data_IF_196379904353
#
_entry.id   IF_196379904353
#
_cell.length_a   1.000
_cell.length_b   1.000
_cell.length_c   1.000
_cell.angle_alpha   90.00
_cell.angle_beta   90.00
_cell.angle_gamma   90.00
#
_symmetry.space_group_name_H-M   'P 1'
#
loop_
_entity.id
_entity.type
_entity.pdbx_description
1 polymer ?
#
# COMPACT_ATOMS: atom_id res chain seq x y z
N UNK A 1 -18.87 -5.53 -17.50
CA UNK A 1 -17.37 -6.27 -17.13
C UNK A 1 -17.20 -6.33 -15.44
N UNK A 2 -17.18 -7.80 -15.23
CA UNK A 2 -17.05 -7.87 -13.68
C UNK A 2 -15.77 -7.46 -13.53
N UNK A 3 -15.85 -6.82 -12.07
CA UNK A 3 -14.32 -6.20 -10.88
C UNK A 3 -14.12 -7.63 -10.54
N UNK A 4 -12.78 -7.95 -11.03
CA UNK A 4 -11.81 -9.22 -10.04
C UNK A 4 -11.67 -8.97 -9.19
N UNK A 5 -11.59 -9.13 -8.36
CA UNK A 5 -10.91 -9.44 -6.59
C UNK A 5 -10.27 -10.47 -5.97
N UNK A 6 -8.83 -10.56 -5.68
CA UNK A 6 -8.37 -11.55 -5.12
C UNK A 6 -8.57 -11.35 -3.61
N UNK A 7 -8.80 -12.95 -3.01
CA UNK A 7 -9.44 -12.94 -1.58
C UNK A 7 -8.22 -13.54 -1.82
N UNK A 8 -7.64 -13.46 -0.05
CA UNK A 8 -6.16 -13.77 0.33
C UNK A 8 -6.84 -14.20 1.59
N UNK A 9 -6.13 -15.34 1.96
CA UNK A 9 -6.39 -16.10 3.77
C UNK A 9 -5.74 -17.23 3.97
N UNK A 10 -6.32 -17.93 5.07
CA UNK A 10 -6.37 -19.33 5.32
C UNK A 10 -7.58 -19.81 4.34
N UNK A 11 -7.04 -21.53 4.09
CA UNK A 11 -8.17 -21.78 3.24
C UNK A 11 -9.47 -21.87 3.94
N UNK A 12 -9.69 -22.05 5.34
CA UNK A 12 -11.15 -22.21 5.76
C UNK A 12 -11.52 -21.21 5.80
N UNK A 13 -11.19 -19.66 5.36
CA UNK A 13 -11.46 -17.89 5.66
C UNK A 13 -11.89 -17.47 4.20
N UNK A 14 -11.27 -18.34 2.91
CA UNK A 14 -11.24 -17.70 1.86
C UNK A 14 -12.32 -17.94 0.99
N UNK A 15 -13.08 -19.01 1.47
CA UNK A 15 -14.56 -19.79 0.84
C UNK A 15 -15.47 -19.38 1.37
N UNK A 16 -15.46 -18.68 2.45
CA UNK A 16 -16.27 -17.77 3.13
C UNK A 16 -16.67 -16.54 2.90
N UNK A 17 -15.25 -16.28 2.85
CA UNK A 17 -14.87 -14.46 2.52
C UNK A 17 -15.55 -14.42 1.18
N UNK A 18 -15.06 -15.25 -0.21
CA UNK A 18 -15.40 -15.53 -1.48
C UNK A 18 -16.54 -15.53 -1.73
N UNK A 19 -17.39 -16.15 -1.21
CA UNK A 19 -19.39 -16.49 -1.08
C UNK A 19 -19.48 -15.71 -0.76
N UNK A 20 -19.47 -14.50 0.40
CA UNK A 20 -20.06 -13.56 0.41
C UNK A 20 -19.52 -12.45 -0.44
N UNK A 21 -18.52 -12.14 -0.77
CA UNK A 21 -17.98 -11.25 -1.72
C UNK A 21 -18.91 -11.01 -3.07
N UNK A 22 -19.24 -12.47 -3.77
CA UNK A 22 -19.92 -12.96 -5.22
C UNK A 22 -21.33 -13.04 -5.15
N UNK A 23 -22.36 -12.45 -3.70
CA UNK A 23 -23.39 -12.49 -3.65
C UNK A 23 -23.26 -10.57 -4.22
N UNK A 24 -22.40 -9.88 -4.51
CA UNK A 24 -22.63 -8.76 -4.87
C UNK A 24 -22.51 -8.66 -6.38
N UNK A 25 -23.56 -8.10 -7.01
CA UNK A 25 -23.45 -7.95 -8.71
C UNK A 25 -22.12 -7.32 -9.19
N UNK A 26 -22.18 -7.78 -10.85
CA UNK A 26 -20.39 -7.35 -10.86
C UNK A 26 -19.13 -7.27 -10.29
N UNK A 27 -19.59 -8.60 -9.25
CA UNK A 27 -17.78 -8.77 -8.66
C UNK A 27 -17.95 -10.23 -9.35
N UNK A 28 -16.48 -10.29 -8.98
CA UNK A 28 -15.86 -11.75 -9.46
C UNK A 28 -14.72 -12.34 -8.49
N UNK A 29 -14.08 -13.32 -7.75
CA UNK A 29 -13.32 -13.45 -7.53
C UNK A 29 -12.32 -14.45 -6.99
N UNK A 30 -11.25 -14.27 -7.28
CA UNK A 30 -9.89 -15.06 -7.56
C UNK A 30 -9.65 -15.48 -6.04
N UNK A 31 -10.06 -16.59 -5.44
CA UNK A 31 -9.60 -17.30 -4.21
C UNK A 31 -8.11 -17.82 -4.58
N UNK A 32 -7.92 -17.29 -3.06
CA UNK A 32 -5.71 -17.29 -3.14
C UNK A 32 -5.83 -17.67 -1.44
N UNK A 33 -5.91 -19.33 -1.35
CA UNK A 33 -5.80 -19.78 -0.04
C UNK A 33 -4.03 -19.80 0.08
N UNK A 34 -3.60 -19.86 1.88
CA UNK A 34 -2.10 -20.67 1.51
C UNK A 34 -2.11 -21.19 3.09
N UNK A 35 -1.78 -21.81 3.07
CA UNK A 35 -1.54 -22.60 4.57
C UNK A 35 -0.57 -22.13 5.40
N UNK A 36 0.07 -21.32 4.98
CA UNK A 36 0.66 -20.31 6.20
C UNK A 36 0.93 -18.52 5.42
N UNK A 37 0.64 -18.04 6.29
CA UNK A 37 0.49 -16.00 6.14
C UNK A 37 1.48 -15.78 5.51
N UNK A 38 2.84 -16.64 5.15
CA UNK A 38 4.03 -16.02 4.84
C UNK A 38 4.08 -16.53 3.34
N UNK A 39 3.46 -17.08 2.55
CA UNK A 39 3.24 -17.42 1.68
C UNK A 39 2.44 -15.88 1.40
N UNK A 40 1.83 -15.17 1.51
CA UNK A 40 0.90 -14.02 1.13
C UNK A 40 1.41 -13.41 0.09
N UNK A 41 2.86 -12.89 0.28
CA UNK A 41 3.22 -11.93 -0.45
C UNK A 41 3.67 -12.50 -1.97
N UNK A 42 4.40 -13.14 -1.93
CA UNK A 42 4.51 -14.14 -3.11
C UNK A 42 2.95 -14.30 -4.38
N UNK A 43 2.10 -14.59 -3.39
CA UNK A 43 0.87 -15.63 -4.19
C UNK A 43 0.55 -13.72 -4.27
N UNK A 44 0.68 -12.64 -4.08
CA UNK A 44 -0.03 -11.57 -4.67
C UNK A 44 0.90 -11.10 -5.17
N UNK A 45 2.01 -10.77 -5.36
CA UNK A 45 2.84 -10.13 -6.48
C UNK A 45 2.33 -11.20 -8.16
N UNK A 46 2.47 -12.39 -7.93
CA UNK A 46 2.41 -13.38 -8.78
C UNK A 46 1.06 -13.15 -9.14
N UNK A 47 -0.03 -12.68 -8.86
CA UNK A 47 -1.69 -12.61 -9.58
C UNK A 47 -2.26 -11.02 -9.78
N UNK A 48 -0.91 -10.23 -8.96
CA UNK A 48 -1.51 -8.45 -9.11
C UNK A 48 -1.79 -8.11 -10.78
N UNK A 49 -1.57 -8.57 -11.78
CA UNK A 49 -1.99 -8.08 -13.27
C UNK A 49 -3.89 -8.60 -13.20
N UNK A 50 -3.86 -9.45 -12.50
CA UNK A 50 -5.09 -10.13 -12.77
C UNK A 50 -6.48 -10.09 -11.52
N UNK A 51 -6.22 -8.62 -10.74
CA UNK A 51 -7.18 -8.23 -9.99
C UNK A 51 -7.30 -6.71 -9.92
N UNK A 52 -8.09 -6.27 -9.79
CA UNK A 52 -8.48 -4.88 -9.48
C UNK A 52 -7.91 -4.35 -7.94
N UNK A 53 -8.59 -5.05 -7.23
CA UNK A 53 -8.03 -4.94 -5.25
C UNK A 53 -7.87 -6.76 -4.72
N UNK A 54 -7.34 -6.05 -3.35
CA UNK A 54 -6.99 -7.92 -2.93
C UNK A 54 -8.37 -7.04 -1.46
N UNK A 55 -8.60 -8.51 -1.00
CA UNK A 55 -9.17 -8.33 0.00
C UNK A 55 -8.73 -9.42 1.03
N UNK A 56 -8.17 -9.07 1.97
CA UNK A 56 -7.27 -9.80 3.15
C UNK A 56 -8.28 -10.29 3.76
N UNK A 57 -8.83 -11.59 4.18
CA UNK A 57 -9.21 -12.27 5.67
C UNK A 57 -9.00 -12.03 6.53
N UNK A 58 -7.74 -11.41 7.07
CA UNK A 58 -7.47 -10.93 8.57
C UNK A 58 -6.20 -10.19 8.39
N UNK A 59 -5.46 -9.44 9.56
CA UNK A 59 -4.57 -8.99 9.28
C UNK A 59 -2.95 -9.79 9.29
N UNK A 60 -2.75 -10.73 9.43
CA UNK A 60 -1.52 -11.34 9.37
C UNK A 60 -0.79 -11.60 7.59
N UNK A 61 -1.91 -11.83 7.05
CA UNK A 61 -1.36 -11.72 5.36
C UNK A 61 -1.41 -10.41 5.02
N UNK A 62 -2.13 -9.52 5.29
CA UNK A 62 -2.57 -8.11 4.83
C UNK A 62 -1.13 -7.34 5.32
N UNK A 63 -0.73 -7.41 6.81
CA UNK A 63 0.39 -6.52 7.21
C UNK A 63 1.64 -7.59 6.28
N UNK A 64 1.96 -8.53 6.08
CA UNK A 64 3.23 -9.14 5.36
C UNK A 64 2.96 -8.78 4.38
N UNK A 65 1.89 -8.81 3.21
CA UNK A 65 2.22 -7.91 1.91
C UNK A 65 2.66 -6.74 2.00
N UNK A 66 2.11 -5.77 3.11
CA UNK A 66 2.29 -4.30 3.21
C UNK A 66 3.80 -4.21 3.21
N UNK A 67 4.63 -4.97 4.37
CA UNK A 67 5.37 -5.27 5.14
C UNK A 67 6.90 -5.57 3.49
N UNK A 68 6.53 -6.51 2.95
CA UNK A 68 7.21 -6.49 1.40
C UNK A 68 6.99 -5.70 0.15
N UNK A 69 6.06 -4.72 0.83
CA UNK A 69 5.84 -3.98 -0.82
C UNK A 69 5.00 -4.90 -1.92
N UNK A 70 4.36 -5.45 -2.05
CA UNK A 70 3.82 -5.86 -3.19
C UNK A 70 2.91 -5.11 -3.54
N UNK A 71 2.09 -4.58 -2.75
CA UNK A 71 0.44 -4.18 -3.09
C UNK A 71 0.76 -2.83 -3.50
N UNK A 72 0.60 -3.24 -5.18
CA UNK A 72 0.54 -2.48 -5.81
C UNK A 72 -1.16 -1.95 -6.11
N UNK A 73 -2.20 -2.86 -6.13
CA UNK A 73 -3.55 -2.64 -6.29
C UNK A 73 -3.90 -1.68 -4.71
N UNK A 74 -5.40 -1.59 -4.60
CA UNK A 74 -6.05 -1.49 -3.61
C UNK A 74 -5.77 -2.81 -2.37
N UNK A 75 -5.56 -2.88 -1.12
CA UNK A 75 -6.14 -3.81 -0.70
C UNK A 75 -6.33 -3.49 0.86
N UNK A 76 -7.81 -3.99 1.19
CA UNK A 76 -8.15 -4.00 2.15
C UNK A 76 -8.38 -5.23 3.28
N UNK A 77 -8.45 -5.25 4.37
CA UNK A 77 -8.54 -6.40 5.44
C UNK A 77 -9.69 -6.64 5.68
N UNK A 78 -10.40 -7.36 6.33
CA UNK A 78 -11.59 -7.76 6.62
C UNK A 78 -11.36 -7.57 8.30
N UNK A 79 -12.05 -6.48 8.99
CA UNK A 79 -11.56 -6.27 10.21
C UNK A 79 -12.70 -7.06 11.06
N UNK A 80 -12.21 -7.94 12.26
CA UNK A 80 -13.06 -8.35 13.01
C UNK A 80 -14.06 -7.26 14.16
N UNK A 81 -15.01 -7.20 14.06
CA UNK A 81 -15.85 -6.34 14.71
C UNK A 81 -16.54 -6.51 15.75
N UNK A 82 -16.63 -5.61 17.20
CA UNK A 82 -17.42 -5.94 18.61
C UNK A 82 -18.40 -6.94 18.39
N UNK A 83 -19.41 -7.00 16.80
CA UNK A 83 -20.51 -7.67 16.74
C UNK A 83 -20.03 -9.32 16.33
N UNK A 84 -18.69 -9.43 15.81
CA UNK A 84 -18.22 -11.18 15.37
C UNK A 84 -17.42 -11.17 16.65
N UNK A 85 -17.17 -10.64 17.83
CA UNK A 85 -16.69 -10.76 19.32
C UNK A 85 -18.18 -11.27 20.02
N UNK A 86 -18.99 -10.50 19.69
CA UNK A 86 -20.28 -10.84 20.69
C UNK A 86 -20.81 -12.33 20.47
N UNK A 87 -20.78 -12.50 18.65
CA UNK A 87 -21.20 -13.79 18.34
C UNK A 87 -20.50 -14.85 18.68
N UNK A 88 -19.02 -14.31 19.04
CA UNK A 88 -18.08 -15.41 19.90
C UNK A 88 -18.61 -15.90 21.06
N UNK A 89 -18.43 -14.89 21.84
CA UNK A 89 -19.27 -14.76 23.40
C UNK A 89 -20.16 -15.46 23.37
N UNK A 90 -21.37 -15.06 22.44
CA UNK A 90 -22.98 -16.47 22.73
C UNK A 90 -22.70 -17.85 22.60
N UNK A 91 -21.85 -17.98 21.72
CA UNK A 91 -21.33 -19.68 21.04
C UNK A 91 -20.52 -20.15 22.03
N UNK A 92 -19.62 -19.36 23.09
CA UNK A 92 -19.10 -20.04 23.72
C UNK A 92 -20.12 -19.97 25.76
N UNK A 93 -20.52 -19.27 25.57
CA UNK A 93 -21.80 -19.92 26.72
C UNK A 93 -22.74 -20.41 26.41
N UNK A 94 -23.54 -20.75 25.16
CA UNK A 94 -24.38 -21.92 24.68
C UNK A 94 -23.50 -23.29 24.84
N UNK A 95 -22.23 -23.11 24.80
CA UNK A 95 -21.57 -24.76 25.20
C UNK A 95 -21.07 -24.52 26.41
N UNK A 96 -21.39 -23.76 27.30
CA UNK A 96 -21.61 -24.12 28.92
C UNK A 96 -20.42 -23.43 29.01
N UNK A 97 -19.09 -22.51 28.59
CA UNK A 97 -18.23 -21.89 29.01
C UNK A 97 -17.97 -20.94 29.57
N UNK A 98 -16.92 -20.53 30.82
CA UNK A 98 -17.31 -18.94 31.36
C UNK A 98 -16.50 -17.87 30.38
N UNK A 99 -17.46 -17.38 29.73
CA UNK A 99 -17.35 -16.19 29.03
C UNK A 99 -16.57 -15.15 30.00
N UNK A 100 -16.37 -14.75 31.29
CA UNK A 100 -15.87 -13.77 31.91
C UNK A 100 -14.46 -14.35 32.06
N UNK A 101 -13.79 -15.43 31.87
CA UNK A 101 -12.45 -15.95 31.86
C UNK A 101 -11.89 -16.28 31.02
N UNK A 102 -11.81 -15.27 29.86
CA UNK A 102 -11.55 -15.81 28.52
C UNK A 102 -9.94 -15.71 28.00
N UNK A 103 -9.32 -15.88 26.96
CA UNK A 103 -8.11 -16.12 26.43
C UNK A 103 -8.21 -15.32 24.81
N UNK A 104 -7.85 -14.39 24.31
CA UNK A 104 -8.52 -13.54 23.65
C UNK A 104 -7.03 -13.36 22.88
N UNK A 105 -6.85 -13.67 21.38
CA UNK A 105 -5.69 -12.89 20.53
C UNK A 105 -5.83 -12.29 19.47
N UNK A 106 -4.96 -11.79 18.80
CA UNK A 106 -5.01 -10.72 17.51
C UNK A 106 -6.06 -9.30 17.83
N UNK A 107 -7.04 -9.36 18.05
CA UNK A 107 -7.86 -8.51 18.94
C UNK A 107 -7.11 -7.27 19.61
N UNK A 108 -7.62 -5.88 19.01
CA UNK A 108 -6.97 -5.16 19.74
C UNK A 108 -7.94 -4.71 21.49
N UNK A 109 -6.98 -4.68 22.45
CA UNK A 109 -7.62 -4.79 23.38
C UNK A 109 -8.43 -3.73 23.99
N UNK A 110 -8.49 -2.96 23.38
CA UNK A 110 -9.58 -2.00 23.68
C UNK A 110 -10.51 -2.04 22.96
N UNK A 111 -10.88 -2.46 21.73
CA UNK A 111 -11.76 -2.87 21.12
C UNK A 111 -12.41 -4.23 21.78
N UNK A 112 -12.05 -5.38 22.13
CA UNK A 112 -12.38 -6.20 23.43
C UNK A 112 -13.11 -5.89 24.77
N UNK A 113 -12.21 -4.57 25.32
CA UNK A 113 -12.98 -4.29 26.80
C UNK A 113 -14.43 -3.24 26.28
N UNK A 114 -14.07 -2.35 24.84
CA UNK A 114 -15.65 -1.82 24.94
C UNK A 114 -16.56 -2.67 24.65
N UNK A 115 -16.12 -4.25 23.54
CA UNK A 115 -17.49 -5.04 23.44
C UNK A 115 -17.86 -6.14 25.01
N UNK A 116 -17.02 -5.79 25.74
CA UNK A 116 -17.54 -6.49 26.81
C UNK A 116 -18.33 -5.66 28.16
N UNK A 117 -17.32 -4.25 27.80
CA UNK A 117 -18.79 -3.34 28.47
C UNK A 117 -20.41 -2.97 28.16
N UNK A 118 -19.98 -2.86 26.34
CA UNK A 118 -21.51 -3.23 25.37
C UNK A 118 -22.05 -4.33 25.90
N UNK A 119 -21.69 -5.44 26.35
CA UNK A 119 -22.45 -6.82 26.52
C UNK A 119 -22.29 -6.40 28.11
N UNK A 120 -21.97 -5.96 28.90
CA UNK A 120 -22.69 -5.79 30.38
C UNK A 120 -21.41 -6.66 30.92
N UNK A 121 -20.74 -7.38 30.75
CA UNK A 121 -20.16 -8.24 31.00
C UNK A 121 -18.49 -7.93 31.60
N UNK A 122 -18.33 -8.56 32.83
CA UNK A 122 -17.22 -8.18 33.32
C UNK A 122 -15.80 -8.70 32.40
N UNK A 123 -14.67 -7.62 32.56
CA UNK A 123 -13.63 -8.09 31.43
C UNK A 123 -12.33 -8.41 32.22
N UNK A 124 -12.09 -8.15 33.62
CA UNK A 124 -10.91 -8.18 34.41
C UNK A 124 -10.16 -9.25 34.37
N UNK A 125 -10.67 -10.67 34.33
CA UNK A 125 -9.89 -12.10 33.91
C UNK A 125 -9.92 -12.50 32.96
N UNK A 126 -10.10 -10.95 31.76
CA UNK A 126 -9.50 -11.51 30.40
C UNK A 126 -8.71 -11.06 29.89
N UNK A 127 -7.45 -12.13 28.98
CA UNK A 127 -6.25 -12.04 28.95
C UNK A 127 -6.33 -11.57 27.48
N UNK A 128 -6.03 -10.58 26.80
CA UNK A 128 -5.45 -10.35 25.88
C UNK A 128 -4.18 -10.14 25.18
N UNK A 129 -3.76 -10.64 24.06
CA UNK A 129 -2.84 -10.41 23.10
C UNK A 129 -2.62 -9.98 21.67
N UNK A 130 -2.75 -8.77 21.52
CA UNK A 130 -3.00 -8.05 20.29
C UNK A 130 -2.21 -8.36 19.33
N UNK A 131 -2.36 -8.63 17.89
CA UNK A 131 -1.74 -8.92 17.06
C UNK A 131 -0.44 -7.62 17.01
N UNK A 132 1.12 -7.76 16.85
CA UNK A 132 2.36 -7.00 17.07
C UNK A 132 2.82 -7.93 15.46
N UNK A 133 3.74 -6.98 14.60
CA UNK A 133 4.67 -7.05 13.91
C UNK A 133 5.48 -8.55 14.47
N UNK A 134 5.81 -9.08 13.30
CA UNK A 134 6.76 -10.71 14.42
C UNK A 134 5.94 -11.40 14.97
N UNK A 135 4.60 -10.99 15.79
CA UNK A 135 3.94 -12.24 16.75
C UNK A 135 3.81 -13.87 15.78
N UNK A 136 4.41 -14.42 16.68
CA UNK A 136 4.16 -15.93 15.28
C UNK A 136 3.22 -16.42 16.17
N UNK A 137 2.47 -17.40 15.47
CA UNK A 137 1.51 -18.61 15.84
C UNK A 137 1.87 -18.96 17.39
N UNK A 138 3.11 -20.06 17.32
CA UNK A 138 3.60 -20.62 18.81
C UNK A 138 3.75 -19.61 19.55
N UNK A 139 3.91 -18.31 19.61
CA UNK A 139 4.19 -17.41 20.81
C UNK A 139 2.64 -17.08 21.15
N UNK A 140 1.85 -17.28 20.12
CA UNK A 140 0.54 -16.93 20.60
C UNK A 140 -0.42 -17.97 21.31
N UNK A 141 -0.44 -19.25 20.93
CA UNK A 141 -0.14 -20.64 21.32
C UNK A 141 0.00 -20.94 23.29
N UNK A 142 1.37 -20.14 23.10
CA UNK A 142 1.93 -20.42 24.67
C UNK A 142 1.54 -19.27 25.35
N UNK A 143 1.02 -17.84 24.90
CA UNK A 143 0.06 -17.08 25.83
C UNK A 143 -1.05 -17.79 26.08
N UNK A 144 -1.96 -18.57 25.46
CA UNK A 144 -2.96 -18.83 25.32
C UNK A 144 -3.11 -20.23 26.56
N UNK A 145 -1.72 -21.01 26.78
CA UNK A 145 -1.85 -22.16 27.08
C UNK A 145 -1.65 -21.70 29.33
N UNK A 146 -0.42 -20.49 29.14
CA UNK A 146 -0.46 -19.77 30.45
C UNK A 146 -1.78 -19.31 31.28
N UNK A 147 -3.13 -19.45 30.20
CA UNK A 147 -4.27 -18.81 30.71
C UNK A 147 -5.18 -19.72 31.77
N UNK A 148 -4.57 -20.74 32.15
CA UNK A 148 -4.82 -21.92 33.12
C UNK A 148 -6.10 -22.52 32.59
N UNK A 149 -6.35 -23.15 31.60
CA UNK A 149 -7.58 -23.45 30.96
C UNK A 149 -8.78 -22.86 30.45
N UNK A 150 -8.37 -21.35 30.77
CA UNK A 150 -9.52 -20.57 29.66
C UNK A 150 -9.69 -21.01 28.82
N UNK A 151 -11.25 -20.82 28.31
CA UNK A 151 -11.27 -20.73 26.62
C UNK A 151 -10.77 -19.93 26.00
N UNK A 152 -10.45 -20.20 24.69
CA UNK A 152 -9.67 -19.67 23.91
C UNK A 152 -10.32 -18.76 22.64
N UNK A 153 -10.14 -17.40 22.03
CA UNK A 153 -10.70 -17.12 21.29
C UNK A 153 -9.38 -16.63 20.28
N UNK A 154 -9.36 -17.28 19.24
CA UNK A 154 -8.46 -16.74 17.92
C UNK A 154 -8.72 -16.40 16.72
N UNK A 155 -8.05 -16.03 16.31
CA UNK A 155 -8.07 -15.73 14.89
C UNK A 155 -7.05 -16.12 14.00
N UNK A 156 -6.21 -16.98 14.33
CA UNK A 156 -4.88 -17.65 13.74
C UNK A 156 -5.28 -19.45 13.26
N UNK A 157 -5.74 -19.80 12.54
CA UNK A 157 -5.49 -20.66 12.17
C UNK A 157 -4.75 -22.13 12.84
N UNK A 158 -3.17 -21.66 12.93
CA UNK A 158 -2.42 -22.46 13.23
C UNK A 158 -2.66 -22.33 14.78
N UNK A 159 -2.67 -21.36 15.28
CA UNK A 159 -3.32 -21.36 17.19
C UNK A 159 -4.20 -22.34 17.18
N UNK A 160 -5.62 -22.22 16.28
CA UNK A 160 -6.81 -22.99 16.21
C UNK A 160 -6.29 -24.60 16.47
N UNK A 161 -5.30 -25.11 15.32
CA UNK A 161 -4.97 -26.38 15.35
C UNK A 161 -3.85 -27.05 16.25
N UNK A 162 -3.40 -25.97 16.83
CA UNK A 162 -2.10 -26.60 17.84
C UNK A 162 -2.68 -26.45 19.53
N UNK A 163 -4.20 -25.92 19.67
CA UNK A 163 -4.66 -26.16 20.92
C UNK A 163 -5.92 -26.59 20.86
N UNK A 164 -6.90 -27.25 19.86
CA UNK A 164 -7.86 -27.61 19.87
C UNK A 164 -8.32 -29.06 20.32
N UNK A 165 -7.26 -29.49 20.53
CA UNK A 165 -7.27 -30.81 21.65
C UNK A 165 -6.64 -30.50 22.91
N UNK A 166 -6.22 -29.54 23.50
CA UNK A 166 -5.18 -28.95 24.65
C UNK A 166 -6.88 -28.21 25.69
N UNK A 167 -7.37 -27.20 24.88
CA UNK A 167 -7.92 -26.25 25.34
C UNK A 167 -9.97 -26.14 24.32
N UNK A 168 -10.37 -26.05 25.24
CA UNK A 168 -11.72 -24.88 24.54
C UNK A 168 -11.48 -23.68 23.58
N UNK A 169 -10.84 -24.04 22.50
CA UNK A 169 -11.26 -23.20 21.24
C UNK A 169 -12.16 -22.71 19.67
N UNK A 170 -12.19 -21.68 20.43
CA UNK A 170 -13.10 -21.30 19.32
C UNK A 170 -11.98 -20.17 18.30
N UNK A 171 -12.32 -20.99 16.78
CA UNK A 171 -11.82 -19.93 15.26
C UNK A 171 -13.04 -18.61 15.62
N UNK A 172 -12.18 -17.63 15.63
CA UNK A 172 -12.88 -16.53 15.09
C UNK A 172 -13.16 -16.21 13.54
N UNK A 173 -14.46 -15.96 13.14
CA UNK A 173 -14.80 -16.13 11.76
C UNK A 173 -15.21 -14.81 11.50
N UNK A 174 -15.02 -14.22 10.21
CA UNK A 174 -15.74 -12.87 10.38
C UNK A 174 -17.19 -12.71 9.65
N UNK A 175 -17.97 -12.03 10.27
CA UNK A 175 -19.26 -11.79 9.81
C UNK A 175 -19.26 -11.88 8.35
N UNK A 176 -20.37 -12.18 7.93
CA UNK A 176 -20.68 -11.27 6.25
C UNK A 176 -20.84 -10.00 6.21
N UNK A 177 -21.44 -9.39 7.26
CA UNK A 177 -21.38 -7.82 7.51
C UNK A 177 -19.93 -6.92 7.26
N UNK A 178 -19.22 -7.30 8.22
CA UNK A 178 -17.74 -7.47 8.03
C UNK A 178 -17.04 -7.55 6.65
N UNK A 179 -17.50 -8.48 5.71
CA UNK A 179 -17.02 -9.03 4.45
C UNK A 179 -17.65 -7.56 3.78
N UNK A 180 -18.69 -7.32 4.02
CA UNK A 180 -19.65 -6.65 2.85
C UNK A 180 -18.75 -5.06 2.84
N UNK A 181 -18.42 -4.83 4.11
CA UNK A 181 -18.10 -3.66 4.34
C UNK A 181 -16.92 -3.18 4.05
N UNK A 182 -16.15 -4.54 4.05
CA UNK A 182 -14.38 -4.63 3.84
C UNK A 182 -14.49 -4.33 1.96
N UNK A 183 -15.49 -5.42 1.70
CA UNK A 183 -15.53 -5.18 0.00
C UNK A 183 -15.77 -4.12 -0.32
N UNK A 184 -17.03 -2.92 0.35
CA UNK A 184 -17.66 -1.75 -0.34
C UNK A 184 -16.21 -0.74 -0.43
N UNK A 185 -15.25 -0.74 0.81
CA UNK A 185 -14.19 -0.09 0.79
C UNK A 185 -13.02 -0.15 -0.59
N UNK A 186 -13.07 -1.78 -0.76
CA UNK A 186 -12.05 -2.32 -1.79
C UNK A 186 -12.50 -1.55 -3.37
N UNK A 187 -13.94 -2.02 -3.16
CA UNK A 187 -14.48 -1.69 -4.51
C UNK A 187 -14.24 -0.05 -5.02
N UNK A 188 -14.68 0.74 -3.71
CA UNK A 188 -14.58 2.48 -3.92
C UNK A 188 -13.45 2.84 -4.12
N UNK A 189 -12.38 2.20 -3.62
CA UNK A 189 -10.57 2.39 -3.55
C UNK A 189 -10.24 1.69 -4.94
N UNK A 190 -10.55 0.63 -5.40
CA UNK A 190 -10.46 0.12 -6.87
C UNK A 190 -11.00 1.01 -7.63
N UNK A 191 -12.24 1.46 -7.89
CA UNK A 191 -12.95 2.82 -9.10
C UNK A 191 -11.72 4.24 -8.44
N UNK A 192 -11.95 4.74 -7.46
CA UNK A 192 -10.73 5.59 -7.55
C UNK A 192 -9.69 5.39 -8.65
N UNK A 193 -8.77 4.51 -7.87
CA UNK A 193 -7.67 4.21 -8.63
C UNK A 193 -7.99 4.69 -9.89
N UNK A 194 -8.88 3.46 -10.59
CA UNK A 194 -9.01 3.39 -12.05
C UNK A 194 -9.44 4.83 -12.17
N UNK A 195 -9.95 5.35 -11.82
CA UNK A 195 -10.21 7.22 -12.44
C UNK A 195 -8.81 7.80 -12.19
N UNK A 196 -7.96 7.59 -11.43
CA UNK A 196 -6.12 8.08 -11.23
C UNK A 196 -5.75 7.94 -12.35
N UNK A 197 -5.81 6.55 -12.88
CA UNK A 197 -4.71 5.73 -13.75
C UNK A 197 -5.57 6.07 -15.18
N UNK A 198 -6.62 6.27 -15.46
CA UNK A 198 -7.57 7.19 -16.34
C UNK A 198 -6.91 8.07 -17.10
N UNK A 199 -6.38 9.63 -15.94
CA UNK A 199 -6.20 10.64 -16.00
C UNK A 199 -5.04 10.57 -17.55
N UNK A 200 -5.49 11.83 -17.92
CA UNK A 200 -4.36 11.86 -19.09
C UNK A 200 -2.93 12.26 -19.15
N UNK A 201 -2.31 11.52 -20.10
CA UNK A 201 -0.69 11.68 -19.64
C UNK A 201 0.12 11.97 -21.02
N UNK A 202 0.60 13.71 -20.94
CA UNK A 202 1.07 13.71 -22.34
C UNK A 202 2.44 13.94 -22.58
N UNK A 203 2.78 12.94 -23.41
CA UNK A 203 4.62 13.16 -23.20
C UNK A 203 5.52 13.76 -24.23
N UNK A 204 6.39 15.04 -24.37
CA UNK A 204 6.26 15.61 -25.31
C UNK A 204 8.29 14.91 -25.20
N UNK A 205 8.89 14.44 -26.36
CA UNK A 205 9.95 14.16 -26.62
C UNK A 205 10.65 14.47 -27.33
N UNK A 206 11.98 14.81 -27.41
CA UNK A 206 13.06 15.50 -28.13
C UNK A 206 14.03 14.36 -28.33
N UNK A 207 14.41 14.13 -28.94
CA UNK A 207 15.38 13.11 -30.22
C UNK A 207 15.55 13.52 -31.21
N UNK A 208 17.15 12.89 -31.51
CA UNK A 208 17.57 13.34 -33.44
C UNK A 208 17.12 12.39 -33.73
N UNK A 209 17.21 10.49 -33.16
CA UNK A 209 16.45 10.15 -33.85
C UNK A 209 15.50 9.29 -33.08
N UNK A 210 14.68 9.22 -33.79
CA UNK A 210 12.68 8.65 -33.86
C UNK A 210 12.73 7.13 -33.85
N UNK A 211 13.66 6.33 -34.40
CA UNK A 211 13.88 5.35 -34.65
C UNK A 211 13.74 4.20 -33.76
N UNK A 212 12.01 3.62 -33.71
CA UNK A 212 11.65 2.58 -32.56
C UNK A 212 11.23 3.18 -31.49
N UNK A 213 10.74 4.42 -31.55
CA UNK A 213 9.85 5.43 -30.63
C UNK A 213 8.05 5.22 -30.52
N UNK A 214 7.66 4.69 -31.48
CA UNK A 214 6.92 3.84 -31.86
C UNK A 214 6.42 2.79 -30.86
N UNK A 215 7.44 1.80 -30.96
CA UNK A 215 7.35 0.74 -30.10
C UNK A 215 7.78 1.06 -28.25
N UNK A 216 8.26 2.17 -28.48
CA UNK A 216 8.80 2.50 -26.77
C UNK A 216 6.82 3.28 -26.15
N UNK A 217 6.62 4.01 -27.24
CA UNK A 217 5.18 4.08 -26.61
C UNK A 217 4.37 3.58 -26.43
N UNK A 218 4.28 2.21 -26.84
CA UNK A 218 3.16 1.03 -27.00
C UNK A 218 3.49 0.17 -26.01
N UNK A 219 4.96 0.27 -25.60
CA UNK A 219 5.14 -0.14 -23.89
C UNK A 219 4.96 0.63 -23.12
N UNK A 220 4.32 2.27 -23.15
CA UNK A 220 4.21 3.05 -22.57
C UNK A 220 2.32 2.83 -22.35
N UNK A 221 1.68 2.07 -23.23
CA UNK A 221 0.31 1.75 -23.09
C UNK A 221 -0.12 2.77 -24.42
N UNK A 222 0.42 3.81 -24.74
CA UNK A 222 0.33 4.71 -25.79
C UNK A 222 0.48 4.66 -27.64
N UNK A 223 0.64 5.55 -27.97
CA UNK A 223 0.91 5.97 -29.17
C UNK A 223 1.37 7.57 -29.63
N UNK A 224 2.37 7.62 -30.24
CA UNK A 224 3.22 8.99 -30.76
C UNK A 224 2.99 9.48 -32.10
N UNK A 225 2.95 10.37 -32.31
CA UNK A 225 2.59 11.74 -33.58
C UNK A 225 3.95 12.37 -33.31
N UNK A 226 4.16 13.29 -34.46
CA UNK A 226 4.80 14.11 -34.92
C UNK A 226 4.27 15.25 -34.13
N UNK A 227 5.37 16.06 -33.50
CA UNK A 227 4.18 17.33 -33.16
C UNK A 227 5.37 18.54 -33.87
N UNK A 228 4.85 19.91 -32.82
CA UNK A 228 5.68 21.17 -33.40
C UNK A 228 7.51 21.19 -32.91
N UNK A 229 8.30 21.69 -33.60
CA UNK A 229 9.17 21.97 -33.72
C UNK A 229 10.37 20.78 -33.36
N UNK A 230 10.10 19.63 -34.39
CA UNK A 230 10.84 18.68 -34.25
C UNK A 230 10.48 17.97 -32.75
N UNK A 231 9.61 17.68 -31.87
CA UNK A 231 9.35 17.02 -30.81
C UNK A 231 7.93 16.17 -31.15
N UNK A 232 8.35 14.95 -30.53
CA UNK A 232 6.95 14.02 -31.16
C UNK A 232 6.68 14.09 -29.44
N UNK A 233 4.81 13.83 -30.23
CA UNK A 233 4.12 13.79 -28.92
C UNK A 233 3.55 12.44 -28.54
N UNK A 234 3.75 11.85 -27.23
CA UNK A 234 3.75 10.66 -26.75
C UNK A 234 2.13 11.00 -25.58
N UNK A 235 1.13 10.10 -26.43
CA UNK A 235 -0.07 10.09 -25.76
C UNK A 235 -0.45 8.68 -24.88
N UNK A 236 -0.77 9.12 -23.97
CA UNK A 236 -0.96 7.82 -23.05
C UNK A 236 -2.29 7.84 -22.11
N UNK A 237 -2.12 7.10 -20.78
CA UNK A 237 -2.70 7.54 -19.72
C UNK A 237 -2.36 7.08 -18.26
N UNK A 238 -2.00 7.93 -16.88
CA UNK A 238 -1.59 7.85 -15.81
C UNK A 238 -1.32 6.27 -15.21
N UNK A 239 -2.40 5.88 -15.78
CA UNK A 239 -1.78 3.86 -15.28
C UNK A 239 -0.52 2.96 -16.06
N UNK A 240 -0.74 3.28 -17.33
CA UNK A 240 0.30 2.58 -17.93
C UNK A 240 1.71 3.12 -18.00
N UNK A 241 1.42 4.40 -17.67
CA UNK A 241 2.53 5.40 -17.46
C UNK A 241 3.55 4.89 -16.10
N UNK A 242 2.60 4.81 -15.06
CA UNK A 242 2.98 4.53 -13.62
C UNK A 242 3.48 3.42 -13.59
N UNK A 243 3.15 2.29 -14.41
CA UNK A 243 3.39 0.69 -14.36
C UNK A 243 4.87 0.83 -14.62
N UNK A 244 4.66 1.63 -16.04
CA UNK A 244 6.32 1.62 -16.82
C UNK A 244 7.66 2.08 -16.67
N UNK A 245 7.04 3.20 -15.57
CA UNK A 245 7.81 3.79 -14.77
C UNK A 245 8.31 3.68 -13.70
N UNK A 246 7.81 2.31 -13.03
CA UNK A 246 8.11 1.85 -11.59
C UNK A 246 7.31 2.70 -10.35
N UNK A 247 6.35 3.39 -11.15
CA UNK A 247 5.51 4.57 -9.79
C UNK A 247 6.22 5.68 -9.87
N UNK A 248 6.60 6.21 -11.50
CA UNK A 248 7.35 7.67 -11.51
C UNK A 248 8.76 7.58 -10.98
N UNK A 249 9.47 6.36 -10.53
CA UNK A 249 11.00 6.58 -10.41
C UNK A 249 11.92 6.63 -11.53
N UNK A 250 11.76 5.92 -12.49
CA UNK A 250 12.35 5.70 -13.46
C UNK A 250 12.07 5.42 -15.19
N UNK A 251 12.70 5.76 -16.02
CA UNK A 251 11.78 6.17 -17.65
C UNK A 251 12.84 4.90 -18.75
N UNK A 252 12.88 3.60 -18.64
CA UNK A 252 13.53 2.70 -19.47
C UNK A 252 13.22 3.03 -20.85
N UNK A 253 12.63 4.15 -21.32
CA UNK A 253 12.99 4.75 -22.58
C UNK A 253 13.63 5.82 -22.63
N UNK A 254 13.78 6.32 -21.66
CA UNK A 254 14.94 7.48 -21.87
C UNK A 254 16.68 6.75 -22.13
N UNK A 255 16.53 5.96 -20.91
CA UNK A 255 18.12 4.99 -21.36
C UNK A 255 18.34 4.73 -22.78
N UNK A 256 16.75 3.69 -23.70
CA UNK A 256 17.22 3.34 -24.81
C UNK A 256 17.37 4.51 -25.63
N UNK A 257 16.57 5.88 -25.37
CA UNK A 257 17.37 7.10 -25.99
C UNK A 257 18.24 7.53 -26.20
N UNK A 258 19.12 7.57 -25.12
CA UNK A 258 20.30 7.87 -24.68
C UNK A 258 21.08 7.17 -25.44
N UNK A 259 20.70 5.72 -25.55
CA UNK A 259 21.99 4.80 -26.11
C UNK A 259 22.07 5.47 -27.68
N UNK A 260 21.31 6.08 -28.42
CA UNK A 260 21.70 6.13 -30.00
C UNK A 260 21.39 7.61 -30.16
N UNK A 261 20.97 9.04 -29.58
CA UNK A 261 20.86 10.18 -29.49
C UNK A 261 21.63 10.82 -28.24
N UNK A 262 22.77 12.09 -29.09
CA UNK A 262 23.09 12.69 -28.32
C UNK A 262 22.08 13.62 -27.41
N UNK A 263 21.22 13.97 -27.91
CA UNK A 263 19.76 14.82 -26.36
C UNK A 263 18.91 13.94 -27.01
N UNK A 264 18.60 13.42 -25.62
CA UNK A 264 17.64 12.60 -25.17
C UNK A 264 16.32 13.46 -24.00
N UNK A 265 15.61 14.22 -24.62
CA UNK A 265 14.85 14.90 -23.05
C UNK A 265 13.28 14.77 -23.41
N UNK A 266 12.73 14.11 -22.17
CA UNK A 266 11.27 13.82 -22.28
C UNK A 266 10.45 14.28 -20.84
N UNK A 267 9.30 15.24 -21.26
CA UNK A 267 8.80 16.13 -20.79
C UNK A 267 7.44 15.52 -21.06
N UNK A 268 6.80 14.70 -19.32
CA UNK A 268 5.27 14.30 -19.24
C UNK A 268 4.59 15.47 -18.28
N UNK A 269 3.53 15.44 -18.95
CA UNK A 269 2.48 16.36 -18.03
C UNK A 269 0.77 15.05 -17.80
N UNK A 270 0.79 15.00 -16.06
CA UNK A 270 -0.52 14.43 -16.28
C UNK A 270 -1.65 15.59 -16.05
N UNK A 271 -2.96 15.46 -16.54
CA UNK A 271 -3.79 16.32 -16.24
C UNK A 271 -5.12 15.70 -16.30
N UNK A 272 -6.23 16.53 -16.25
CA UNK A 272 -7.35 16.03 -16.46
C UNK A 272 -8.41 16.46 -17.52
N UNK A 273 -7.33 17.37 -18.48
CA UNK A 273 -7.98 17.75 -19.98
C UNK A 273 -6.67 17.51 -20.77
N UNK A 274 -6.34 17.23 -22.16
CA UNK A 274 -5.32 17.18 -22.65
C UNK A 274 -4.36 18.41 -23.12
N UNK A 275 -5.49 19.97 -22.81
CA UNK A 275 -4.93 20.91 -22.68
C UNK A 275 -4.21 21.23 -21.29
N UNK A 276 -4.71 20.64 -20.34
CA UNK A 276 -4.19 20.93 -18.95
C UNK A 276 -2.97 19.99 -19.12
N UNK A 277 -2.84 18.82 -19.56
CA UNK A 277 -1.67 17.95 -19.71
C UNK A 277 -0.99 18.17 -20.65
N UNK A 278 -1.01 18.60 -21.99
CA UNK A 278 0.20 18.99 -22.57
C UNK A 278 1.00 20.76 -21.87
N UNK A 279 0.03 21.40 -21.56
CA UNK A 279 0.72 22.40 -21.17
C UNK A 279 1.70 22.14 -19.58
N UNK A 280 1.31 21.05 -18.92
CA UNK A 280 2.41 20.48 -18.02
C UNK A 280 3.35 19.84 -18.89
N UNK A 281 3.64 18.92 -19.89
CA UNK A 281 4.41 18.13 -20.68
C UNK A 281 5.34 19.48 -21.22
N UNK A 282 5.03 20.31 -21.28
CA UNK A 282 5.67 21.48 -21.98
C UNK A 282 6.72 21.97 -20.80
N UNK A 283 6.25 22.19 -19.51
CA UNK A 283 6.61 22.75 -18.37
C UNK A 283 7.97 21.79 -18.11
N UNK A 284 7.47 20.29 -18.19
CA UNK A 284 8.38 19.39 -18.01
C UNK A 284 9.84 19.44 -18.76
N UNK A 285 9.06 19.47 -20.03
CA UNK A 285 10.03 19.07 -21.31
C UNK A 285 11.24 20.18 -21.17
N UNK A 286 10.77 21.55 -20.37
CA UNK A 286 11.31 22.84 -20.32
C UNK A 286 12.62 22.68 -19.42
N UNK A 287 11.87 21.96 -18.08
CA UNK A 287 12.85 21.70 -17.28
C UNK A 287 13.96 20.30 -17.50
N UNK A 288 13.07 19.57 -17.97
CA UNK A 288 14.03 18.70 -18.56
C UNK A 288 15.52 19.52 -19.57
N UNK A 289 15.36 20.20 -20.17
CA UNK A 289 16.03 20.88 -21.16
C UNK A 289 17.05 22.02 -19.70
N UNK A 290 17.02 22.27 -18.97
CA UNK A 290 17.64 22.64 -17.83
C UNK A 290 18.77 21.67 -17.44
N UNK A 291 18.19 20.88 -17.59
CA UNK A 291 18.76 19.58 -16.18
C UNK A 291 20.13 18.98 -17.26
N UNK A 292 19.91 18.81 -18.73
CA UNK A 292 21.16 18.12 -19.28
C UNK A 292 20.42 17.97 -20.82
N UNK A 293 21.43 16.94 -21.26
CA UNK A 293 21.40 16.91 -22.97
C UNK A 293 20.29 15.09 -22.53
N UNK A 294 20.48 14.69 -21.27
CA UNK A 294 19.64 13.14 -21.23
C UNK A 294 18.46 13.33 -20.10
N UNK A 295 17.58 13.95 -20.21
CA UNK A 295 16.55 13.86 -19.14
C UNK A 295 15.61 14.00 -19.32
N UNK A 296 14.63 13.04 -18.30
CA UNK A 296 12.96 13.00 -18.42
C UNK A 296 12.21 13.85 -17.12
N UNK A 297 11.38 15.03 -17.67
CA UNK A 297 10.78 14.98 -16.36
C UNK A 297 9.28 14.70 -16.34
N UNK A 298 8.19 14.61 -15.06
CA UNK A 298 7.32 14.57 -14.79
C UNK A 298 6.53 15.73 -14.58
N UNK A 299 5.54 16.47 -14.93
CA UNK A 299 5.12 17.64 -14.08
C UNK A 299 3.52 17.27 -13.62
N UNK A 300 3.22 17.67 -12.65
CA UNK A 300 2.27 17.38 -12.26
C UNK A 300 1.26 18.77 -11.80
N UNK A 301 -0.27 19.21 -11.47
CA UNK A 301 -0.57 20.01 -10.74
C UNK A 301 0.10 20.34 -9.75
N UNK A 302 -0.12 21.65 -9.02
CA UNK A 302 0.53 22.33 -7.96
C UNK A 302 2.14 22.52 -8.23
N UNK A 303 2.79 22.42 -9.11
CA UNK A 303 4.13 23.15 -9.54
C UNK A 303 4.96 21.90 -8.89
N UNK A 304 4.44 20.59 -8.69
CA UNK A 304 5.48 19.55 -8.56
C UNK A 304 5.68 18.98 -9.82
N UNK A 305 7.24 19.04 -9.74
CA UNK A 305 8.17 18.41 -10.87
C UNK A 305 8.73 16.90 -10.27
N UNK A 306 8.94 15.73 -10.97
CA UNK A 306 9.38 15.01 -10.70
C UNK A 306 10.85 14.36 -11.91
N UNK A 307 11.72 14.53 -11.40
CA UNK A 307 12.80 13.96 -12.54
C UNK A 307 12.58 12.35 -12.76
N UNK A 308 12.52 11.91 -13.64
CA UNK A 308 12.91 9.89 -14.07
C UNK A 308 13.89 9.88 -14.54
N UNK A 309 14.57 8.93 -13.42
CA UNK A 309 15.67 8.66 -14.06
C UNK A 309 16.04 7.59 -15.37
N UNK A 310 17.29 7.35 -16.13
CA UNK A 310 17.39 6.73 -17.19
C UNK A 310 17.79 5.18 -16.43
N UNK A 311 16.50 4.67 -16.76
CA UNK A 311 17.17 3.25 -15.98
C UNK A 311 17.28 1.78 -17.31
N UNK A 312 18.36 1.25 -17.55
CA UNK A 312 18.20 -0.13 -17.92
C UNK A 312 17.28 -1.14 -17.36
N UNK A 313 16.36 -2.02 -18.00
CA UNK A 313 15.87 -2.55 -17.59
C UNK A 313 16.65 -3.87 -16.27
N UNK A 314 15.77 -2.62 -15.00
CA UNK A 314 15.86 -3.19 -13.46
C UNK A 314 17.21 -3.62 -13.00
N UNK A 315 17.71 -2.22 -11.94
CA UNK A 315 18.74 -2.33 -11.31
C UNK A 315 18.36 -3.25 -9.78
N UNK A 316 19.74 -3.86 -9.60
CA UNK A 316 20.51 -4.52 -8.56
C UNK A 316 21.16 -3.43 -8.09
N UNK A 317 20.84 -2.59 -6.78
CA UNK A 317 20.95 -1.61 -6.32
C UNK A 317 20.39 -0.56 -5.73
N UNK A 318 20.60 0.22 -4.32
CA UNK A 318 19.48 1.14 -3.79
C UNK A 318 19.68 2.49 -4.67
N UNK A 319 19.27 3.18 -4.23
CA UNK A 319 18.74 4.36 -4.78
C UNK A 319 20.66 5.09 -4.64
N UNK A 320 20.14 5.87 -6.32
CA UNK A 320 21.84 6.76 -5.67
C UNK A 320 21.44 8.13 -5.56
N UNK A 321 21.70 8.45 -4.52
CA UNK A 321 21.26 9.74 -3.60
C UNK A 321 21.11 11.14 -3.89
N UNK A 322 22.26 11.08 -5.89
CA UNK A 322 22.55 12.37 -6.17
C UNK A 322 21.57 12.41 -6.88
N UNK A 323 20.73 11.49 -7.74
CA UNK A 323 19.50 11.17 -8.24
C UNK A 323 17.81 11.19 -7.71
N UNK A 324 17.78 10.77 -6.90
CA UNK A 324 17.17 11.23 -5.64
C UNK A 324 16.95 12.35 -4.97
N UNK A 325 18.22 12.90 -4.83
CA UNK A 325 18.74 14.70 -4.62
C UNK A 325 17.78 15.58 -5.82
N UNK A 326 17.86 15.36 -6.70
CA UNK A 326 17.34 15.89 -8.22
C UNK A 326 16.09 15.53 -8.33
N UNK A 327 15.60 14.71 -8.06
CA UNK A 327 14.07 14.44 -8.14
C UNK A 327 13.14 14.91 -6.87
N UNK A 328 13.62 14.80 -5.91
CA UNK A 328 12.47 15.46 -4.71
C UNK A 328 13.15 17.03 -4.64
N UNK A 329 13.86 17.63 -5.04
CA UNK A 329 14.90 18.70 -5.02
C UNK A 329 15.31 18.87 -3.11
N UNK A 330 15.46 17.55 -2.58
CA UNK A 330 16.36 18.02 -1.29
C UNK A 330 17.95 17.64 -1.75
N UNK A 331 18.53 17.97 -0.49
CA UNK A 331 20.05 17.92 -0.91
C UNK A 331 20.45 16.63 -0.45
N UNK A 332 21.63 16.04 -0.84
CA UNK A 332 22.02 14.56 -0.58
C UNK A 332 22.17 14.58 0.83
N UNK A 333 22.92 15.37 1.58
CA UNK A 333 22.84 15.22 2.96
C UNK A 333 21.69 15.07 3.75
N UNK A 334 20.47 16.00 3.35
CA UNK A 334 19.13 15.92 3.80
C UNK A 334 18.73 14.21 3.31
N UNK A 335 18.88 13.65 2.06
CA UNK A 335 18.62 12.45 2.07
C UNK A 335 19.07 11.43 2.78
N UNK A 336 20.27 11.30 2.90
CA UNK A 336 21.18 10.28 4.45
C UNK A 336 20.61 10.69 5.47
N UNK A 337 20.13 11.82 6.15
CA UNK A 337 19.54 11.80 7.14
C UNK A 337 18.15 11.72 7.77
N UNK A 338 17.62 10.92 6.17
CA UNK A 338 16.13 10.57 5.74
C UNK A 338 16.48 8.89 6.23
N UNK A 339 17.63 8.81 5.64
CA UNK A 339 17.42 7.27 5.50
C UNK A 339 17.82 6.76 7.03
N UNK A 340 18.83 7.48 7.53
CA UNK A 340 19.04 6.95 8.85
C UNK A 340 17.94 7.24 9.81
N UNK A 341 17.28 8.37 9.50
CA UNK A 341 15.95 8.46 10.22
C UNK A 341 15.17 6.92 10.34
N UNK A 342 15.31 7.03 9.05
CA UNK A 342 14.02 5.78 8.51
C UNK A 342 14.80 4.37 9.05
N UNK A 343 16.28 4.00 9.30
CA UNK A 343 16.78 2.80 9.75
C UNK A 343 16.61 3.15 11.28
N UNK A 344 16.63 4.20 12.15
CA UNK A 344 16.58 4.22 12.94
C UNK A 344 15.03 4.03 13.90
N UNK A 345 14.32 4.49 12.82
CA UNK A 345 12.50 3.42 13.43
C UNK A 345 12.29 2.37 13.13
N UNK A 346 13.20 1.68 12.81
CA UNK A 346 13.20 0.01 12.34
C UNK A 346 12.33 0.06 11.34
N UNK A 347 12.21 1.04 10.30
CA UNK A 347 11.47 1.29 8.79
C UNK A 347 10.06 1.39 9.02
N UNK A 348 9.50 1.50 10.37
CA UNK A 348 8.56 2.01 11.07
C UNK A 348 7.78 3.45 10.56
N UNK A 349 6.75 3.94 10.24
CA UNK A 349 5.96 4.79 10.50
C UNK A 349 6.74 6.19 11.57
N UNK A 350 6.92 7.34 10.83
CA UNK A 350 7.44 8.36 11.70
C UNK A 350 6.45 9.17 11.56
N UNK A 351 6.18 10.66 12.91
CA UNK A 351 5.33 11.83 12.92
C UNK A 351 6.12 12.67 12.49
N UNK A 352 5.55 14.11 12.01
CA UNK A 352 6.11 15.22 11.40
C UNK A 352 6.57 15.67 12.67
N UNK A 353 6.41 15.36 13.32
CA UNK A 353 7.39 15.83 14.86
C UNK A 353 8.63 15.04 14.88
N UNK A 354 8.89 13.88 15.46
CA UNK A 354 9.54 12.92 15.19
C UNK A 354 11.13 13.20 14.04
N UNK A 355 10.36 13.39 12.80
CA UNK A 355 11.22 13.52 11.59
C UNK A 355 11.88 14.65 12.02
N UNK A 356 11.18 16.01 12.41
CA UNK A 356 11.60 17.42 12.59
C UNK A 356 13.22 17.14 13.75
N UNK A 357 12.39 16.49 15.00
CA UNK A 357 13.23 16.35 15.87
C UNK A 357 15.18 15.95 15.17
N UNK A 358 14.94 14.75 14.74
CA UNK A 358 15.85 13.56 13.93
C UNK A 358 16.50 14.47 13.44
N UNK A 359 15.91 15.26 12.57
CA UNK A 359 16.63 15.98 10.68
C UNK A 359 17.24 17.20 11.59
N UNK A 360 16.76 17.62 13.04
CA UNK A 360 17.26 19.24 13.79
C UNK A 360 16.63 20.19 12.74
N UNK A 361 15.12 20.22 12.14
CA UNK A 361 14.74 21.44 11.29
C UNK A 361 13.32 21.17 11.98
N UNK A 362 12.67 22.63 11.58
CA UNK A 362 11.47 22.85 12.36
C UNK A 362 10.48 21.84 11.50
N UNK A 363 9.47 21.72 12.50
CA UNK A 363 7.79 20.40 11.81
C UNK A 363 7.43 20.93 10.31
N UNK A 364 7.46 22.43 10.35
CA UNK A 364 6.87 23.03 9.06
C UNK A 364 7.87 22.64 7.67
N UNK A 365 9.40 22.84 7.85
CA UNK A 365 10.02 22.42 7.21
C UNK A 365 10.13 20.77 7.01
N UNK A 366 9.80 19.90 7.92
CA UNK A 366 9.79 18.30 7.93
C UNK A 366 8.68 17.88 7.30
N UNK A 367 7.25 19.17 7.42
CA UNK A 367 5.90 19.03 6.83
C UNK A 367 6.33 18.79 5.34
N UNK A 368 6.64 19.88 4.40
CA UNK A 368 7.48 20.36 3.58
C UNK A 368 8.27 19.29 2.85
N UNK A 369 9.04 18.26 2.99
CA UNK A 369 10.07 17.42 3.26
C UNK A 369 8.82 15.82 2.77
N UNK A 370 8.43 16.13 3.87
CA UNK A 370 7.50 14.91 3.53
C UNK A 370 6.66 14.64 2.41
N UNK A 371 5.82 15.96 2.48
CA UNK A 371 4.62 16.31 1.10
C UNK A 371 5.57 15.87 -0.07
N UNK A 372 6.53 16.52 -0.19
CA UNK A 372 7.84 16.30 -1.52
C UNK A 372 7.88 15.01 -1.59
N UNK A 373 8.27 13.89 -0.42
CA UNK A 373 8.75 12.56 -0.92
C UNK A 373 7.37 12.24 -1.28
N UNK A 374 6.37 12.09 -0.37
CA UNK A 374 4.93 11.51 -0.49
C UNK A 374 4.56 11.82 -1.87
N UNK A 375 4.34 12.79 -2.79
CA UNK A 375 4.35 13.25 -3.86
C UNK A 375 5.42 12.68 -5.13
N UNK A 376 6.92 12.41 -4.92
CA UNK A 376 7.27 11.28 -5.23
C UNK A 376 7.82 10.10 -4.64
N UNK A 377 6.24 9.82 -4.23
CA UNK A 377 6.24 8.08 -4.03
C UNK A 377 7.25 7.49 -3.46
N UNK A 378 8.08 8.35 -2.58
CA UNK A 378 8.69 7.92 -1.39
C UNK A 378 8.67 8.18 -0.08
N UNK A 379 7.40 8.49 0.35
CA UNK A 379 6.78 8.57 1.51
C UNK A 379 5.04 8.44 1.07
N UNK A 380 4.86 7.69 2.44
CA UNK A 380 2.80 7.20 2.47
C UNK A 380 2.76 7.83 3.81
N UNK A 381 1.25 7.94 3.60
CA UNK A 381 0.60 8.31 5.05
C UNK A 381 0.08 7.45 5.65
N UNK A 382 0.38 6.40 6.70
CA UNK A 382 -0.24 5.22 7.17
C UNK A 382 -1.18 5.78 8.05
N UNK A 383 -1.50 6.80 8.65
CA UNK A 383 -3.06 6.92 9.33
C UNK A 383 -2.38 7.81 9.89
N UNK A 384 -3.21 8.55 11.55
CA UNK A 384 -3.17 8.99 12.29
C UNK A 384 -3.03 9.07 13.59
N UNK A 385 -1.74 9.16 14.55
CA UNK A 385 -1.83 9.51 16.07
C UNK A 385 -2.49 10.41 17.15
N UNK A 386 -3.40 9.79 17.41
CA UNK A 386 -4.15 10.93 18.60
C UNK A 386 -3.42 10.44 19.98
N UNK A 387 -3.20 11.41 20.32
CA UNK A 387 -2.19 11.95 21.60
C UNK A 387 -3.47 12.38 22.51
N UNK A 388 -3.85 11.58 23.11
CA UNK A 388 -4.70 11.55 24.17
C UNK A 388 -5.36 12.69 24.80
N UNK A 389 -4.69 13.84 24.46
CA UNK A 389 -4.87 15.24 25.07
C UNK A 389 -5.53 15.59 24.16
N UNK A 390 -6.55 16.69 24.10
CA UNK A 390 -7.07 17.99 23.14
C UNK A 390 -6.07 18.62 22.06
N UNK A 391 -5.54 18.16 21.31
CA UNK A 391 -5.06 18.23 20.01
C UNK A 391 -5.33 17.43 19.14
N UNK A 392 -4.80 18.32 17.78
CA UNK A 392 -4.99 18.24 15.95
C UNK A 392 -3.93 16.84 15.47
N UNK A 393 -4.93 15.48 15.52
CA UNK A 393 -4.10 14.23 15.04
C UNK A 393 -2.45 14.20 14.53
N UNK A 394 -1.52 13.51 15.04
CA UNK A 394 -0.13 13.70 14.29
C UNK A 394 -0.68 12.89 13.03
N UNK A 395 0.02 13.18 11.79
CA UNK A 395 -0.08 12.36 10.79
C UNK A 395 1.14 11.42 10.93
N UNK A 396 1.19 9.71 10.35
CA UNK A 396 1.81 9.12 10.73
C UNK A 396 2.13 8.91 9.21
N UNK A 397 3.95 8.84 8.85
CA UNK A 397 4.11 8.47 7.25
C UNK A 397 5.76 7.51 7.24
N UNK A 398 5.14 6.56 6.26
CA UNK A 398 6.68 5.64 6.27
C UNK A 398 7.29 5.99 5.07
N UNK A 399 8.39 6.01 5.71
CA UNK A 399 9.64 6.94 3.85
C UNK A 399 10.06 5.00 2.98
N UNK A 400 9.84 5.24 2.27
CA UNK A 400 10.13 4.25 1.64
C UNK A 400 11.59 4.40 0.44
N UNK A 401 12.70 5.39 0.98
CA UNK A 401 13.31 5.80 0.09
C UNK A 401 14.27 4.17 0.68
#
# INVERSE_FOLDING_TARGET
>A
VAVVIGVVGPHDLVDLVAATCEEQPGVSVLRLDHDHETQAPEIVEARTPSVAGWLFTGVASYTLCQDAGVLARPAVRVDYTGATLLNALVRLQHEGQDVTRLSIDTLPAAAVAATFAEAGLPSDDVRVIPYRRGLTPERVAAFHRRGAGHPVITCLSGVHEALRDELPVLRLVPSAHSVRVALRRLLLAAESQAHEDAQIALGLVEADDDEGLLREAAALGGTVAAFRGGTHLLVTTRGPLREATAGFTGLPLLARLAARNRVARVGFGLGLSAAEAESLARRALARARRIGDVAAVLSLRADTDIVLEAISARPAGGPDLSVLSRRVGLSVPTLEKLLEARRAAGGGPLTTRELAHRLAVQQRTARRMLHRLELAGLAERTGNLTDGTSGRPLTLYRLTL
#
